data_IF_346845796163
#
_entry.id   IF_346845796163
#
_cell.length_a   1.000
_cell.length_b   1.000
_cell.length_c   1.000
_cell.angle_alpha   90.00
_cell.angle_beta   90.00
_cell.angle_gamma   90.00
#
_symmetry.space_group_name_H-M   'P 1'
#
loop_
_entity.id
_entity.type
_entity.pdbx_description
1 polymer ?
#
# COMPACT_ATOMS: atom_id res chain seq x y z
N UNK A 1 -5.72 3.31 45.31
CA UNK A 1 -5.38 4.47 44.22
C UNK A 1 -5.03 3.45 43.48
N UNK A 2 -5.72 2.18 42.94
CA UNK A 2 -6.21 1.38 42.00
C UNK A 2 -6.80 1.22 40.77
N UNK A 3 -8.14 2.27 40.70
CA UNK A 3 -8.90 2.33 39.85
C UNK A 3 -8.48 2.94 38.60
N UNK A 4 -7.19 3.95 38.15
CA UNK A 4 -7.08 4.61 37.30
C UNK A 4 -5.90 3.24 36.13
N UNK A 5 -5.67 2.69 37.03
CA UNK A 5 -4.46 1.60 36.23
C UNK A 5 -5.25 0.55 35.16
N UNK A 6 -6.32 -0.04 35.86
CA UNK A 6 -7.54 -0.72 34.94
C UNK A 6 -7.84 0.06 33.95
N UNK A 7 -8.23 1.18 33.93
CA UNK A 7 -9.19 1.78 32.63
C UNK A 7 -8.20 2.21 31.84
N UNK A 8 -6.70 2.77 31.81
CA UNK A 8 -5.82 2.81 31.09
C UNK A 8 -5.48 1.75 29.73
N UNK A 9 -5.26 0.43 30.66
CA UNK A 9 -5.12 -0.32 30.29
C UNK A 9 -5.68 -0.98 28.93
N UNK A 10 -7.23 -0.92 29.58
CA UNK A 10 -8.19 -1.36 28.27
C UNK A 10 -8.36 -0.12 27.02
N UNK A 11 -7.98 0.96 27.28
CA UNK A 11 -8.34 2.04 26.37
C UNK A 11 -7.14 1.58 25.37
N UNK A 12 -5.62 1.69 26.17
CA UNK A 12 -4.91 1.42 25.37
C UNK A 12 -4.79 -0.50 23.88
N UNK A 13 -5.61 -1.47 24.60
CA UNK A 13 -5.83 -2.28 24.43
C UNK A 13 -6.73 -2.16 23.07
N UNK A 14 -7.72 -1.31 23.03
CA UNK A 14 -8.61 -0.90 22.07
C UNK A 14 -7.60 -0.41 20.99
N UNK A 15 -6.97 0.74 21.47
CA UNK A 15 -6.44 1.33 20.26
C UNK A 15 -5.59 0.23 19.43
N UNK A 16 -4.93 -0.38 19.98
CA UNK A 16 -3.74 -1.31 19.85
C UNK A 16 -4.72 -2.24 18.69
N UNK A 17 -5.62 -2.90 19.01
CA UNK A 17 -6.67 -3.59 18.24
C UNK A 17 -7.30 -2.82 16.68
N UNK A 18 -7.71 -1.49 17.18
CA UNK A 18 -8.19 -0.32 15.81
C UNK A 18 -7.11 -0.58 15.00
N UNK A 19 -5.71 -0.08 15.49
CA UNK A 19 -4.88 0.12 14.54
C UNK A 19 -4.49 -1.59 13.71
N UNK A 20 -4.44 -2.36 14.36
CA UNK A 20 -4.32 -3.63 14.12
C UNK A 20 -5.33 -4.12 13.16
N UNK A 21 -6.40 -3.85 13.08
CA UNK A 21 -7.25 -4.04 12.06
C UNK A 21 -7.03 -2.97 10.92
N UNK A 22 -6.64 -1.88 11.08
CA UNK A 22 -6.73 -0.77 9.93
C UNK A 22 -5.17 -1.35 9.32
N UNK A 23 -4.61 -2.31 9.91
CA UNK A 23 -2.82 -2.38 8.78
C UNK A 23 -3.59 -3.98 8.57
N UNK A 24 -4.83 -4.25 8.63
CA UNK A 24 -5.30 -5.72 8.31
C UNK A 24 -6.04 -5.07 6.83
N UNK A 25 -7.13 -4.46 6.78
CA UNK A 25 -7.73 -3.87 5.87
C UNK A 25 -7.10 -3.49 4.97
N UNK A 26 -5.81 -2.26 5.46
CA UNK A 26 -4.83 -1.53 4.22
C UNK A 26 -4.31 -2.40 3.59
N UNK A 27 -3.49 -3.81 4.33
CA UNK A 27 -2.70 -4.78 3.17
C UNK A 27 -3.75 -5.55 2.55
N UNK A 28 -4.90 -5.78 2.86
CA UNK A 28 -6.30 -6.85 2.09
C UNK A 28 -6.25 -5.88 0.85
N UNK A 29 -6.62 -4.43 1.25
CA UNK A 29 -6.99 -3.52 0.19
C UNK A 29 -5.31 -3.75 -0.84
N UNK A 30 -4.54 -3.35 -0.55
CA UNK A 30 -3.07 -3.76 -1.14
C UNK A 30 -2.86 -4.93 -1.70
N UNK A 31 -3.07 -6.00 -1.56
CA UNK A 31 -2.96 -7.07 -2.27
C UNK A 31 -3.52 -7.44 -3.09
N UNK A 32 -5.16 -7.23 -3.10
CA UNK A 32 -6.64 -6.96 -3.80
C UNK A 32 -5.68 -6.64 -4.88
N UNK A 33 -5.46 -5.19 -4.99
CA UNK A 33 -4.61 -4.21 -5.93
C UNK A 33 -3.63 -4.75 -6.78
N UNK A 34 -2.57 -5.61 -6.18
CA UNK A 34 -1.74 -6.16 -6.56
C UNK A 34 -1.83 -7.81 -7.27
N UNK A 35 -2.83 -8.59 -6.87
CA UNK A 35 -3.41 -9.66 -8.05
C UNK A 35 -3.95 -9.05 -9.22
N UNK A 36 -4.51 -7.55 -9.17
CA UNK A 36 -4.91 -7.03 -10.56
C UNK A 36 -3.76 -6.61 -11.80
N UNK A 37 -2.25 -6.87 -11.17
CA UNK A 37 -1.32 -6.81 -11.98
C UNK A 37 -0.43 -8.00 -12.22
N UNK A 38 -0.50 -8.39 -13.26
CA UNK A 38 0.50 -9.55 -13.45
C UNK A 38 1.76 -9.41 -13.09
N UNK A 39 2.82 -8.43 -12.98
CA UNK A 39 3.80 -8.10 -12.78
C UNK A 39 4.05 -7.92 -11.36
N UNK A 40 3.17 -8.34 -10.46
CA UNK A 40 2.84 -7.94 -8.84
C UNK A 40 1.95 -9.31 -8.32
N UNK A 41 1.60 -10.30 -9.20
CA UNK A 41 0.85 -11.83 -8.35
C UNK A 41 2.38 -12.75 -7.98
N UNK A 42 3.08 -12.88 -8.29
CA UNK A 42 4.62 -13.29 -8.08
C UNK A 42 5.07 -12.62 -6.81
N UNK A 43 5.08 -11.77 -6.02
CA UNK A 43 5.53 -10.75 -4.93
C UNK A 43 5.24 -12.07 -3.48
N UNK A 44 6.28 -11.66 -2.76
CA UNK A 44 6.19 -12.96 -1.55
C UNK A 44 5.80 -11.73 -0.76
N UNK A 45 4.76 -11.97 -0.27
CA UNK A 45 3.81 -11.09 0.96
C UNK A 45 3.57 -12.06 2.31
N UNK A 46 3.97 -12.06 3.52
CA UNK A 46 4.59 -10.67 3.80
C UNK A 46 5.68 -10.46 3.60
N UNK A 47 5.95 -9.12 3.17
CA UNK A 47 7.57 -8.77 3.21
C UNK A 47 8.24 -9.14 4.08
N UNK A 48 9.45 -9.88 3.83
CA UNK A 48 10.60 -9.59 5.41
C UNK A 48 12.31 -9.12 4.58
N UNK A 49 12.45 -8.37 5.62
CA UNK A 49 13.73 -7.67 5.09
C UNK A 49 14.97 -8.84 5.72
N UNK A 50 16.35 -8.33 5.06
CA UNK A 50 17.29 -9.28 5.53
C UNK A 50 17.28 -9.86 6.70
N UNK A 51 16.81 -9.51 8.11
CA UNK A 51 17.08 -9.89 9.40
C UNK A 51 15.74 -10.53 9.63
N UNK A 52 14.91 -11.44 8.58
CA UNK A 52 13.61 -12.25 9.33
C UNK A 52 12.58 -11.27 9.65
N UNK A 53 13.16 -9.85 9.65
CA UNK A 53 12.02 -9.21 10.20
C UNK A 53 10.77 -8.84 9.45
N UNK A 54 9.57 -8.97 9.82
CA UNK A 54 8.31 -8.74 8.79
C UNK A 54 8.10 -7.14 8.50
N UNK A 55 8.67 -6.61 7.19
CA UNK A 55 7.97 -5.02 6.98
C UNK A 55 6.70 -5.06 7.10
N UNK A 56 5.83 -4.16 8.24
CA UNK A 56 4.90 -3.42 8.01
C UNK A 56 4.80 -2.48 6.92
N UNK A 57 4.25 -2.56 5.74
CA UNK A 57 3.35 -2.11 4.71
C UNK A 57 2.89 -0.83 5.13
N UNK A 58 1.87 -0.60 6.06
CA UNK A 58 1.58 0.54 6.37
C UNK A 58 2.15 1.54 7.25
N UNK A 59 2.46 1.17 8.25
CA UNK A 59 3.93 1.71 8.91
C UNK A 59 4.85 2.24 8.02
N UNK A 60 5.25 1.80 7.08
CA UNK A 60 6.40 2.28 6.24
C UNK A 60 5.99 2.97 5.33
N UNK A 61 4.31 2.95 4.76
CA UNK A 61 3.31 4.26 4.08
C UNK A 61 3.43 5.64 4.90
N UNK A 62 3.35 5.05 6.17
CA UNK A 62 2.86 6.51 6.84
C UNK A 62 3.96 6.88 7.49
N UNK A 63 5.06 6.40 7.12
CA UNK A 63 6.09 6.80 7.84
C UNK A 63 6.86 7.80 6.52
N UNK A 64 6.99 7.25 5.86
CA UNK A 64 7.38 7.92 4.27
C UNK A 64 6.24 8.99 4.17
N UNK A 65 4.92 8.91 4.00
CA UNK A 65 3.91 10.18 4.23
C UNK A 65 4.47 11.42 4.96
N UNK A 66 4.73 11.24 6.36
CA UNK A 66 5.04 12.13 7.03
C UNK A 66 6.21 12.97 7.13
N UNK A 67 7.55 12.23 6.12
CA UNK A 67 8.68 12.74 5.83
C UNK A 67 8.47 13.19 4.26
N UNK A 68 7.18 13.44 3.44
CA UNK A 68 7.14 14.38 2.21
C UNK A 68 6.91 13.54 1.35
N UNK A 69 6.78 12.44 1.39
CA UNK A 69 6.38 10.83 0.64
C UNK A 69 8.07 10.12 -0.31
N UNK A 70 8.13 9.62 -1.21
CA UNK A 70 8.71 8.54 -1.36
C UNK A 70 10.05 9.98 -1.99
N UNK A 71 9.35 10.65 -2.99
CA UNK A 71 11.00 11.58 -3.66
C UNK A 71 11.48 12.24 -2.76
N UNK A 72 10.88 13.09 -1.51
CA UNK A 72 11.51 14.11 -0.68
C UNK A 72 12.30 12.75 0.29
N UNK A 73 11.70 11.61 0.94
CA UNK A 73 12.60 10.57 1.63
C UNK A 73 13.65 9.85 0.81
N UNK A 74 13.76 10.16 -0.84
CA UNK A 74 14.60 9.59 -1.51
C UNK A 74 15.90 10.77 -2.06
N UNK A 75 15.49 12.03 -1.95
CA UNK A 75 16.24 12.88 -2.73
C UNK A 75 17.10 13.71 -0.69
N UNK A 76 16.90 13.29 -0.28
CA UNK A 76 17.20 13.61 0.96
C UNK A 76 18.42 12.44 2.07
N UNK A 77 17.65 11.25 1.52
CA UNK A 77 18.98 10.51 1.70
C UNK A 77 18.26 9.83 3.00
N UNK A 78 16.79 9.97 3.58
CA UNK A 78 16.34 9.64 4.58
C UNK A 78 15.88 8.02 5.00
N UNK A 79 16.21 7.40 3.87
CA UNK A 79 15.78 6.08 4.36
C UNK A 79 16.27 5.02 5.43
N UNK A 80 17.50 5.62 5.85
CA UNK A 80 18.25 4.71 7.15
C UNK A 80 17.45 5.43 8.44
N UNK A 81 16.94 6.63 7.92
CA UNK A 81 15.90 7.36 9.50
C UNK A 81 15.03 6.42 9.51
N UNK A 82 14.04 6.22 8.13
CA UNK A 82 12.89 5.31 7.98
C UNK A 82 13.07 4.13 8.70
N UNK A 83 14.46 3.33 8.69
CA UNK A 83 14.51 1.99 8.97
C UNK A 83 14.31 1.81 10.49
N UNK A 84 15.45 2.80 11.14
CA UNK A 84 15.00 3.18 12.76
C UNK A 84 14.12 2.88 13.46
N UNK A 85 13.02 4.36 12.74
CA UNK A 85 11.73 4.54 13.13
C UNK A 85 10.91 3.23 12.80
N UNK A 86 11.16 2.14 12.06
CA UNK A 86 10.46 1.25 12.21
C UNK A 86 10.73 -0.21 12.93
N UNK A 87 12.00 0.57 14.12
CA UNK A 87 12.66 -0.23 14.77
C UNK A 87 13.85 -1.53 13.86
N UNK A 88 13.97 -1.00 12.47
CA UNK A 88 15.25 -1.77 12.05
C UNK A 88 16.85 -1.10 11.71
N UNK A 89 17.80 -1.88 11.45
CA UNK A 89 19.05 -1.12 11.39
C UNK A 89 19.10 -0.39 10.13
N UNK A 90 19.53 0.70 10.53
CA UNK A 90 19.66 2.14 9.34
C UNK A 90 20.21 1.52 8.00
N UNK A 91 21.28 0.38 8.05
CA UNK A 91 21.88 -0.83 6.74
C UNK A 91 20.47 -1.05 6.14
N UNK A 92 18.85 -1.03 6.31
CA UNK A 92 17.35 -1.91 5.81
C UNK A 92 17.32 -0.89 4.97
N UNK A 93 17.63 0.28 5.33
CA UNK A 93 17.36 1.75 4.11
C UNK A 93 16.74 1.44 3.14
N UNK A 94 17.74 1.10 2.26
CA UNK A 94 17.72 1.02 0.39
C UNK A 94 17.30 -0.10 0.21
N UNK A 95 16.88 -1.54 1.27
CA UNK A 95 15.75 -2.64 1.10
C UNK A 95 14.45 -1.96 1.17
N UNK A 96 14.23 -0.81 2.02
CA UNK A 96 12.97 -0.49 2.40
C UNK A 96 12.45 0.36 1.05
N UNK A 97 13.59 1.62 0.40
CA UNK A 97 13.03 2.33 -0.49
C UNK A 97 12.68 0.96 -1.82
N UNK A 98 13.22 0.22 -1.58
CA UNK A 98 12.91 -1.20 -3.14
C UNK A 98 11.59 -1.47 -2.66
N UNK A 99 11.55 -1.92 -1.57
CA UNK A 99 9.89 -2.65 -1.01
C UNK A 99 9.00 -1.52 -1.14
N UNK A 100 9.47 -0.15 -1.33
CA UNK A 100 8.10 0.84 -1.32
C UNK A 100 8.35 1.39 -2.94
N UNK A 101 9.22 1.40 -3.42
CA UNK A 101 9.35 1.52 -4.79
C UNK A 101 8.42 0.13 -5.44
N UNK A 102 8.20 -1.30 -5.66
CA UNK A 102 7.58 -2.13 -5.45
C UNK A 102 6.00 -2.31 -4.97
N UNK A 103 5.78 -2.38 -4.28
CA UNK A 103 4.87 -2.69 -3.21
C UNK A 103 3.67 -1.30 -3.37
N UNK A 104 4.30 -0.26 -3.28
CA UNK A 104 3.35 1.12 -2.60
C UNK A 104 3.62 1.69 -3.94
N UNK A 105 4.67 2.11 -4.58
CA UNK A 105 4.93 3.27 -5.43
C UNK A 105 3.73 3.34 -6.59
N UNK A 106 2.90 1.92 -7.13
CA UNK A 106 1.86 1.91 -8.04
C UNK A 106 0.60 1.94 -7.13
N UNK A 107 0.41 1.83 -5.94
CA UNK A 107 -0.46 2.05 -5.31
C UNK A 107 -1.09 3.74 -5.11
N UNK A 108 0.48 4.19 -4.94
CA UNK A 108 0.28 5.48 -5.03
C UNK A 108 -0.18 6.73 -5.87
N UNK A 109 0.27 6.25 -6.88
CA UNK A 109 0.06 6.87 -8.14
C UNK A 109 -1.14 6.01 -8.96
N UNK A 110 -2.04 5.46 -8.15
CA UNK A 110 -3.71 4.99 -8.66
C UNK A 110 -4.44 5.77 -7.39
N UNK A 111 -4.29 5.71 -6.71
CA UNK A 111 -4.46 6.93 -5.34
C UNK A 111 -4.88 8.14 -5.86
N UNK A 112 -3.83 8.45 -6.27
CA UNK A 112 -3.48 10.07 -6.77
C UNK A 112 -4.15 10.25 -8.27
N UNK A 113 -4.25 8.91 -9.18
CA UNK A 113 -5.17 9.13 -10.27
C UNK A 113 -6.78 9.36 -10.17
N UNK A 114 -7.18 8.33 -8.72
CA UNK A 114 -8.50 8.22 -8.08
C UNK A 114 -8.87 9.62 -8.07
N UNK A 115 -7.61 10.45 -6.64
CA UNK A 115 -8.09 11.45 -6.02
C UNK A 115 -8.56 12.66 -7.04
N UNK A 116 -7.54 12.74 -7.79
CA UNK A 116 -6.99 13.70 -9.25
C UNK A 116 -8.40 13.69 -9.95
N UNK A 117 -9.04 12.44 -10.17
CA UNK A 117 -10.14 11.90 -11.17
C UNK A 117 -11.62 12.68 -10.21
N UNK A 118 -11.71 12.09 -9.08
CA UNK A 118 -12.89 12.78 -8.00
C UNK A 118 -12.88 14.19 -8.07
N UNK A 119 -12.06 14.99 -7.81
CA UNK A 119 -11.65 16.32 -8.32
C UNK A 119 -12.64 16.82 -9.44
N UNK A 120 -12.30 16.25 -10.42
CA UNK A 120 -12.81 16.55 -11.71
C UNK A 120 -14.15 15.83 -12.50
N UNK A 121 -14.58 14.77 -11.47
CA UNK A 121 -16.26 14.58 -11.75
C UNK A 121 -15.66 13.24 -12.59
N UNK A 122 -14.69 12.59 -13.21
CA UNK A 122 -14.14 11.69 -13.83
C UNK A 122 -14.10 10.10 -13.08
N UNK A 123 -14.92 9.45 -13.81
CA UNK A 123 -15.08 7.96 -13.17
C UNK A 123 -13.52 7.20 -13.81
N UNK A 124 -12.76 7.10 -12.91
CA UNK A 124 -11.41 6.10 -13.59
C UNK A 124 -12.00 4.62 -13.15
N UNK A 125 -12.42 4.13 -14.87
CA UNK A 125 -12.33 2.67 -15.24
C UNK A 125 -11.09 1.84 -15.21
N UNK A 126 -10.76 0.96 -14.26
CA UNK A 126 -9.61 0.15 -14.13
C UNK A 126 -8.85 -0.52 -15.64
N UNK A 127 -8.96 0.11 -16.66
CA UNK A 127 -8.51 -0.09 -17.78
C UNK A 127 -7.05 -0.20 -17.59
N UNK A 128 -6.67 -1.80 -17.61
CA UNK A 128 -5.84 -2.43 -18.17
C UNK A 128 -5.52 -1.92 -19.68
N UNK A 129 -4.36 -1.02 -19.80
CA UNK A 129 -3.59 -0.74 -21.46
C UNK A 129 -3.31 -2.18 -21.66
N UNK A 130 -4.01 -2.65 -22.73
CA UNK A 130 -2.89 -3.69 -23.77
C UNK A 130 -1.89 -2.81 -23.91
N UNK A 131 -0.39 -3.49 -23.67
CA UNK A 131 0.77 -2.98 -24.80
C UNK A 131 0.19 -2.83 -25.93
N UNK A 132 0.64 -1.76 -26.68
CA UNK A 132 0.54 -1.82 -28.00
C UNK A 132 1.11 -3.08 -28.65
N UNK A 133 0.08 -3.65 -29.34
CA UNK A 133 0.46 -5.22 -30.45
C UNK A 133 -0.94 -5.15 -30.67
N UNK A 134 -1.29 -3.99 -31.75
CA UNK A 134 -2.86 -4.30 -32.77
C UNK A 134 -3.53 -5.45 -32.84
N UNK A 135 -4.55 -6.05 -32.29
CA UNK A 135 -5.34 -6.65 -33.05
C UNK A 135 -6.77 -6.09 -32.05
N UNK A 136 -7.71 -5.77 -33.75
CA UNK A 136 -8.92 -5.63 -32.92
C UNK A 136 -9.48 -6.73 -32.06
N UNK A 137 -10.37 -6.05 -31.14
CA UNK A 137 -10.87 -6.71 -30.07
C UNK A 137 -12.25 -6.68 -30.20
N UNK A 138 -13.52 -7.82 -30.79
CA UNK A 138 -14.72 -7.78 -30.93
C UNK A 138 -15.24 -7.10 -29.67
N UNK A 139 -16.56 -6.73 -29.70
CA UNK A 139 -17.37 -5.98 -28.59
C UNK A 139 -18.02 -7.02 -27.66
N UNK A 140 -17.81 -8.39 -27.48
CA UNK A 140 -18.29 -9.33 -26.74
C UNK A 140 -17.23 -9.20 -25.45
N UNK A 141 -16.57 -8.69 -25.49
CA UNK A 141 -15.62 -8.95 -24.31
C UNK A 141 -15.92 -8.46 -23.32
N UNK A 142 -16.35 -7.07 -23.74
CA UNK A 142 -16.56 -5.99 -22.77
C UNK A 142 -18.13 -6.01 -21.98
N UNK A 143 -18.60 -7.06 -22.25
CA UNK A 143 -20.10 -7.45 -21.69
C UNK A 143 -19.77 -8.19 -20.43
N UNK A 144 -19.30 -8.91 -20.32
CA UNK A 144 -18.57 -9.58 -19.05
C UNK A 144 -17.93 -9.04 -18.30
N UNK A 145 -16.59 -8.14 -18.48
CA UNK A 145 -15.73 -6.68 -17.78
C UNK A 145 -17.13 -6.18 -16.70
N UNK A 146 -18.39 -5.80 -17.53
CA UNK A 146 -18.71 -4.79 -16.42
C UNK A 146 -19.66 -5.44 -15.67
N UNK A 147 -19.82 -6.58 -15.74
CA UNK A 147 -20.91 -7.02 -15.01
C UNK A 147 -20.18 -7.74 -13.27
N UNK A 148 -18.75 -8.18 -12.97
CA UNK A 148 -18.56 -7.71 -11.64
C UNK A 148 -18.79 -6.37 -11.22
N UNK A 149 -18.47 -5.39 -11.97
CA UNK A 149 -18.17 -3.92 -11.13
C UNK A 149 -19.57 -3.52 -10.55
N UNK A 150 -20.92 -4.12 -10.73
CA UNK A 150 -22.14 -4.51 -10.35
C UNK A 150 -22.87 -4.66 -8.96
N UNK A 151 -21.70 -5.97 -8.63
CA UNK A 151 -21.84 -6.42 -7.58
C UNK A 151 -21.04 -6.31 -6.25
N UNK A 152 -20.52 -5.27 -6.38
CA UNK A 152 -19.53 -4.48 -5.09
C UNK A 152 -20.30 -3.42 -4.40
#
# INVERSE_FOLDING_TARGET
>A
NNSNSSRGSEQELQMQKQKQKQKQIFNQILMTFLKGYPQARSRPFPVFVAEGKRVDLYDLSARVRILGGYQAVTEKGKWGAVAENLGLEPSCGPILKLVFAKYLKLAERWLHKLRAANNNGEIVTFQQTPRSGGVEANNDALAGTLEWIRCV
#
